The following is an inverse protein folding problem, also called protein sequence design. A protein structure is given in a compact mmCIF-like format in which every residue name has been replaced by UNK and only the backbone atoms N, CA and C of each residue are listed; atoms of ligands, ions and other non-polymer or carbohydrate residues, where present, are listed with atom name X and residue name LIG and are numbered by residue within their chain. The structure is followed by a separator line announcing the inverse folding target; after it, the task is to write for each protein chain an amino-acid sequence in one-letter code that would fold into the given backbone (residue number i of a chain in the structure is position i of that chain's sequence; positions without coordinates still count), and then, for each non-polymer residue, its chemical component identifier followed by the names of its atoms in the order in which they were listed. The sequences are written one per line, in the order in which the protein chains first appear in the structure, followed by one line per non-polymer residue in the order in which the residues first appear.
data_IF_474143956611
#
_entry.id   IF_474143956611
#
_cell.length_a   1.000
_cell.length_b   1.000
_cell.length_c   1.000
_cell.angle_alpha   90.00
_cell.angle_beta   90.00
_cell.angle_gamma   90.00
#
_symmetry.space_group_name_H-M   'P 1'
#
loop_
_entity.id
_entity.type
_entity.pdbx_description
1 polymer ?
#
# COMPACT_ATOMS: atom_id res chain seq x y z
N UNK A 1 -9.94 -4.55 17.78
CA UNK A 1 -10.77 -5.69 17.13
C UNK A 1 -10.33 -5.85 15.92
N UNK A 2 -10.53 -7.00 15.68
CA UNK A 2 -10.40 -7.68 14.08
C UNK A 2 -11.56 -8.11 13.86
N UNK A 3 -12.44 -7.17 12.47
CA UNK A 3 -13.62 -7.30 12.30
C UNK A 3 -13.52 -8.31 11.29
N UNK A 4 -13.22 -9.38 11.22
CA UNK A 4 -13.20 -10.17 9.43
C UNK A 4 -14.86 -9.85 9.32
N UNK A 5 -15.53 -9.44 9.97
CA UNK A 5 -17.09 -9.72 9.29
C UNK A 5 -17.40 -8.26 8.27
N UNK A 6 -16.79 -7.46 9.11
CA UNK A 6 -17.00 -5.70 8.28
C UNK A 6 -15.89 -6.33 7.16
N UNK A 7 -14.87 -6.84 7.03
CA UNK A 7 -13.64 -7.13 5.78
C UNK A 7 -14.63 -7.74 4.90
N UNK A 8 -15.33 -8.95 5.62
CA UNK A 8 -16.35 -9.68 4.43
C UNK A 8 -17.31 -8.99 3.80
N UNK A 9 -17.92 -8.15 4.40
CA UNK A 9 -19.18 -7.32 3.88
C UNK A 9 -18.51 -6.42 3.11
N UNK A 10 -17.63 -5.31 3.02
CA UNK A 10 -16.98 -4.69 2.73
C UNK A 10 -16.36 -5.04 1.19
N UNK A 11 -15.69 -6.53 1.13
CA UNK A 11 -15.41 -7.18 0.01
C UNK A 11 -16.41 -7.68 -0.79
N UNK A 12 -17.24 -8.15 -0.47
CA UNK A 12 -18.87 -8.26 -1.53
C UNK A 12 -19.37 -7.35 -1.73
N UNK A 13 -19.06 -5.85 -1.00
CA UNK A 13 -19.79 -4.81 -1.77
C UNK A 13 -18.66 -3.86 -2.71
N UNK A 14 -17.93 -4.04 -2.84
CA UNK A 14 -16.29 -3.54 -3.21
C UNK A 14 -16.66 -4.79 -4.43
N UNK A 15 -16.68 -6.07 -4.58
CA UNK A 15 -16.54 -6.46 -5.83
C UNK A 15 -18.09 -6.65 -6.77
N UNK A 16 -19.26 -5.66 -6.47
CA UNK A 16 -19.65 -4.88 -7.41
C UNK A 16 -19.17 -3.86 -8.08
N UNK A 17 -18.78 -3.18 -7.56
CA UNK A 17 -18.33 -2.32 -7.60
C UNK A 17 -17.08 -2.65 -9.31
N UNK A 18 -16.39 -3.55 -8.56
CA UNK A 18 -15.28 -3.99 -9.51
C UNK A 18 -15.53 -4.82 -10.69
N UNK A 19 -17.00 -5.82 -10.94
CA UNK A 19 -17.65 -5.56 -11.88
C UNK A 19 -18.16 -4.59 -12.90
N UNK A 20 -18.80 -3.77 -12.10
CA UNK A 20 -19.38 -2.50 -12.36
C UNK A 20 -18.22 -1.54 -13.70
N UNK A 21 -16.92 -1.84 -13.21
CA UNK A 21 -15.91 -1.18 -13.67
C UNK A 21 -15.43 -1.71 -15.04
N UNK A 22 -15.98 -3.36 -15.65
CA UNK A 22 -15.53 -3.19 -16.76
C UNK A 22 -16.41 -2.59 -17.64
N UNK A 23 -15.83 -1.89 -18.79
CA UNK A 23 -16.52 -1.70 -19.70
C UNK A 23 -16.56 -2.92 -21.27
N UNK A 24 -17.51 -4.00 -20.69
CA UNK A 24 -17.80 -5.54 -21.32
C UNK A 24 -19.17 -5.66 -20.89
N UNK A 25 -19.78 -6.11 -21.93
CA UNK A 25 -20.82 -7.00 -21.54
C UNK A 25 -21.20 -8.24 -22.44
N UNK A 26 -22.04 -9.44 -21.37
CA UNK A 26 -22.11 -10.80 -21.98
C UNK A 26 -23.20 -10.80 -22.24
N UNK A 27 -23.72 -11.61 -23.53
CA UNK A 27 -25.31 -11.40 -24.25
C UNK A 27 -25.61 -10.18 -24.18
N UNK A 28 -25.12 -8.74 -24.40
CA UNK A 28 -25.86 -8.16 -24.79
C UNK A 28 -25.80 -7.12 -23.19
N UNK A 29 -25.86 -7.43 -22.05
CA UNK A 29 -26.13 -6.94 -20.90
C UNK A 29 -24.74 -6.86 -20.20
N UNK A 30 -25.06 -5.52 -19.31
CA UNK A 30 -23.77 -5.43 -18.30
C UNK A 30 -23.38 -6.90 -17.67
N UNK A 31 -21.75 -6.63 -17.24
CA UNK A 31 -21.38 -7.69 -16.24
C UNK A 31 -21.72 -7.46 -14.83
N UNK A 32 -22.51 -8.63 -14.20
CA UNK A 32 -22.63 -8.99 -13.02
C UNK A 32 -21.72 -9.77 -12.13
N UNK A 33 -21.74 -9.23 -10.82
CA UNK A 33 -21.20 -10.39 -9.52
C UNK A 33 -21.05 -11.74 -10.21
N UNK A 34 -22.08 -12.14 -10.67
CA UNK A 34 -22.34 -13.95 -10.92
C UNK A 34 -21.79 -14.37 -11.91
N UNK A 35 -21.08 -13.83 -13.01
CA UNK A 35 -20.53 -13.86 -14.31
C UNK A 35 -18.87 -14.02 -13.74
N UNK A 36 -18.76 -13.18 -12.59
CA UNK A 36 -16.90 -13.60 -12.11
C UNK A 36 -17.06 -14.91 -11.15
N UNK A 37 -15.66 -15.69 -11.37
CA UNK A 37 -15.23 -16.06 -9.97
C UNK A 37 -14.13 -15.57 -9.16
N UNK A 38 -14.74 -15.72 -7.85
CA UNK A 38 -13.86 -15.17 -6.86
C UNK A 38 -13.35 -15.79 -6.16
N UNK A 39 -12.46 -15.42 -5.06
CA UNK A 39 -12.02 -16.42 -3.68
C UNK A 39 -11.23 -15.25 -3.05
N UNK A 40 -11.82 -14.79 -1.58
CA UNK A 40 -10.77 -14.25 -0.80
C UNK A 40 -10.60 -14.85 0.70
N UNK A 41 -9.33 -14.62 0.99
CA UNK A 41 -8.61 -15.12 1.88
C UNK A 41 -8.33 -13.45 2.90
N UNK A 42 -8.86 -13.99 4.22
CA UNK A 42 -8.77 -12.90 5.44
C UNK A 42 -7.42 -13.18 5.90
N UNK A 43 -6.40 -12.45 6.35
CA UNK A 43 -5.20 -12.98 6.79
C UNK A 43 -4.97 -11.95 8.38
N UNK A 44 -4.62 -12.26 9.44
CA UNK A 44 -4.52 -11.07 10.51
C UNK A 44 -3.23 -10.96 10.88
N UNK A 45 -2.44 -11.99 10.08
CA UNK A 45 -0.80 -11.19 10.47
C UNK A 45 0.25 -10.92 9.26
N UNK A 46 1.05 -10.42 9.13
CA UNK A 46 2.01 -10.05 8.38
C UNK A 46 3.39 -9.89 8.83
N UNK A 47 4.32 -10.67 7.98
CA UNK A 47 5.53 -10.55 8.26
C UNK A 47 6.96 -9.64 7.44
N UNK A 48 7.57 -8.72 7.85
CA UNK A 48 8.37 -8.08 7.47
C UNK A 48 9.30 -8.79 6.33
N UNK A 49 9.21 -8.37 5.12
CA UNK A 49 9.92 -8.85 4.30
C UNK A 49 11.02 -8.70 3.87
N UNK A 50 11.89 -8.82 3.25
CA UNK A 50 13.42 -8.62 2.90
C UNK A 50 13.61 -7.03 2.01
N UNK A 51 12.05 -7.02 1.17
CA UNK A 51 12.07 -5.66 0.78
C UNK A 51 11.54 -4.31 1.29
N UNK A 52 11.33 -4.61 2.62
CA UNK A 52 10.86 -3.76 3.71
C UNK A 52 11.46 -2.52 4.07
N UNK A 53 11.67 -1.33 4.02
CA UNK A 53 12.48 -0.28 4.46
C UNK A 53 13.16 -0.31 6.06
N UNK A 54 12.25 -1.13 6.60
CA UNK A 54 12.67 -1.04 7.96
C UNK A 54 13.70 -2.25 7.62
N UNK A 55 14.17 -3.25 7.13
CA UNK A 55 14.99 -4.72 7.00
C UNK A 55 15.79 -4.11 6.48
N UNK A 56 15.89 -3.52 5.29
CA UNK A 56 17.01 -2.77 4.13
C UNK A 56 18.04 -1.81 5.46
N UNK A 57 17.28 -0.87 6.17
CA UNK A 57 17.49 0.27 6.76
C UNK A 57 18.59 -0.66 8.45
N UNK A 58 18.04 -1.23 8.58
CA UNK A 58 18.65 -2.43 9.42
C UNK A 58 20.19 -3.31 8.90
N UNK A 59 19.97 -3.77 7.28
CA UNK A 59 20.57 -4.42 6.86
C UNK A 59 22.38 -4.01 7.55
N UNK A 60 22.49 -2.91 7.90
CA UNK A 60 24.60 -2.59 8.30
C UNK A 60 24.46 -3.22 9.53
N UNK A 61 23.85 -2.96 10.05
CA UNK A 61 23.84 -3.64 11.53
C UNK A 61 23.50 -5.32 11.60
N UNK A 62 22.59 -6.04 10.58
CA UNK A 62 22.33 -7.06 10.81
C UNK A 62 23.64 -7.78 10.26
N UNK A 63 24.62 -7.32 8.98
CA UNK A 63 25.87 -7.92 8.48
C UNK A 63 27.03 -7.41 9.77
N UNK A 64 26.90 -6.17 10.42
CA UNK A 64 27.64 -6.13 11.58
C UNK A 64 27.76 -7.67 12.56
N UNK A 65 26.60 -7.63 13.01
CA UNK A 65 26.68 -9.15 14.32
C UNK A 65 26.33 -9.88 13.49
N UNK A 66 26.31 -10.07 12.57
CA UNK A 66 26.49 -11.55 11.36
C UNK A 66 28.18 -11.98 11.25
N UNK A 67 28.94 -10.98 11.20
CA UNK A 67 30.46 -10.83 11.54
C UNK A 67 31.37 -11.40 12.45
N UNK A 68 30.39 -10.49 13.74
CA UNK A 68 30.45 -10.92 15.37
C UNK A 68 30.15 -12.34 15.58
N UNK A 69 29.11 -13.01 15.04
CA UNK A 69 28.49 -14.45 15.90
C UNK A 69 29.54 -15.17 14.54
N UNK A 70 29.77 -14.98 13.48
CA UNK A 70 31.22 -15.98 13.09
C UNK A 70 32.51 -15.48 13.71
N UNK A 71 32.54 -14.61 14.07
CA UNK A 71 34.01 -14.89 15.08
C UNK A 71 34.18 -15.40 16.39
N UNK A 72 32.70 -15.19 17.05
CA UNK A 72 32.61 -15.68 18.23
C UNK A 72 32.64 -17.57 17.94
N UNK A 73 31.82 -17.78 16.90
CA UNK A 73 31.76 -19.18 15.86
C UNK A 73 33.92 -19.62 16.11
N UNK A 74 34.75 -19.36 15.40
CA UNK A 74 35.91 -19.12 14.92
C UNK A 74 36.51 -19.59 16.26
N UNK A 75 36.53 -18.56 17.35
CA UNK A 75 37.19 -18.42 18.23
C UNK A 75 36.65 -20.00 19.28
N UNK A 76 35.41 -19.96 19.57
CA UNK A 76 34.79 -21.47 20.14
C UNK A 76 35.70 -22.54 19.46
N UNK A 77 35.60 -22.69 18.47
CA UNK A 77 36.55 -23.72 17.40
C UNK A 77 37.87 -23.90 17.79
N UNK A 78 38.16 -23.33 17.58
CA UNK A 78 40.15 -23.02 18.42
C UNK A 78 40.58 -22.70 17.05
N UNK A 79 39.79 -21.73 16.20
CA UNK A 79 40.60 -21.65 14.49
C UNK A 79 40.76 -20.41 15.02
N UNK A 80 40.91 -19.47 15.93
CA UNK A 80 41.12 -17.62 15.96
C UNK A 80 41.25 -17.57 17.36
N UNK A 81 41.70 -16.61 18.06
CA UNK A 81 42.24 -16.08 19.32
C UNK A 81 40.98 -14.81 19.11
N UNK A 82 40.13 -15.12 20.65
CA UNK A 82 39.25 -13.77 21.03
C UNK A 82 38.65 -13.71 22.27
N UNK A 83 38.28 -12.23 22.37
CA UNK A 83 37.12 -12.56 24.04
C UNK A 83 36.12 -12.19 23.36
N UNK A 84 35.35 -13.76 23.53
CA UNK A 84 34.18 -13.57 23.36
C UNK A 84 32.99 -12.83 23.91
N UNK A 85 33.29 -12.35 25.51
CA UNK A 85 32.63 -11.55 26.42
C UNK A 85 31.85 -10.11 25.75
N UNK A 86 33.35 -9.89 25.14
CA UNK A 86 33.40 -8.27 24.54
C UNK A 86 32.95 -7.91 23.14
N UNK A 87 32.90 -9.66 22.10
CA UNK A 87 32.57 -9.68 20.91
C UNK A 87 30.87 -9.83 21.20
N UNK A 88 30.06 -10.70 22.25
CA UNK A 88 29.15 -10.64 22.55
C UNK A 88 28.33 -9.43 23.13
N UNK A 89 28.80 -8.39 23.81
CA UNK A 89 28.82 -7.39 24.66
C UNK A 89 28.55 -6.35 23.01
N UNK A 90 29.59 -6.26 22.17
CA UNK A 90 29.00 -5.38 20.93
C UNK A 90 27.89 -6.01 20.07
N UNK A 91 27.36 -6.86 20.20
CA UNK A 91 26.56 -7.73 19.20
C UNK A 91 25.32 -6.98 20.21
N UNK A 92 25.18 -6.89 21.40
CA UNK A 92 24.01 -6.28 22.30
C UNK A 92 24.17 -4.63 22.30
N UNK A 93 25.11 -4.11 22.43
CA UNK A 93 25.31 -2.68 21.39
C UNK A 93 24.61 -2.41 20.08
N UNK A 94 24.64 -3.33 19.03
CA UNK A 94 24.66 -2.89 17.98
C UNK A 94 22.70 -3.24 17.88
N UNK A 95 22.44 -4.64 18.15
CA UNK A 95 21.27 -4.73 18.10
C UNK A 95 20.31 -3.51 18.82
N UNK A 96 20.78 -3.19 20.17
CA UNK A 96 20.13 -1.77 20.64
C UNK A 96 19.99 -0.56 19.64
N UNK A 97 21.09 -0.46 18.94
CA UNK A 97 21.42 0.41 18.27
C UNK A 97 20.87 0.63 17.16
N UNK A 98 20.30 -0.63 16.65
CA UNK A 98 19.31 -0.09 15.01
C UNK A 98 18.33 0.40 15.16
N UNK A 99 18.14 1.22 14.42
CA UNK A 99 17.05 2.05 13.47
C UNK A 99 15.75 1.62 14.32
N UNK A 100 15.49 0.47 13.65
CA UNK A 100 14.35 0.13 13.52
C UNK A 100 13.84 -1.23 14.85
N UNK A 101 12.77 -1.07 15.56
CA UNK A 101 12.98 -2.29 16.49
C UNK A 101 11.34 -2.22 16.35
N UNK A 102 11.22 -3.61 17.13
CA UNK A 102 9.72 -3.93 17.81
C UNK A 102 9.37 -4.34 19.28
N UNK A 103 9.11 -3.82 20.22
CA UNK A 103 8.92 -4.85 21.30
C UNK A 103 10.45 -4.81 21.93
N UNK A 104 11.19 -3.71 21.94
CA UNK A 104 13.16 -3.70 22.11
C UNK A 104 13.60 -4.36 21.53
N UNK A 105 13.62 -5.33 20.12
CA UNK A 105 14.24 -6.34 19.11
C UNK A 105 14.16 -5.76 18.14
N UNK A 106 15.18 -5.45 17.36
CA UNK A 106 15.33 -5.53 15.99
C UNK A 106 14.72 -6.15 15.30
N UNK A 107 14.03 -5.37 14.24
CA UNK A 107 13.34 -5.85 13.34
C UNK A 107 13.85 -6.37 11.64
N UNK A 108 14.08 -7.84 11.58
CA UNK A 108 14.28 -9.10 11.13
C UNK A 108 13.32 -9.50 9.94
N UNK A 109 13.92 -9.92 8.69
CA UNK A 109 13.07 -10.44 7.40
C UNK A 109 12.23 -12.20 8.78
N UNK A 110 10.84 -12.23 8.17
CA UNK A 110 10.22 -13.20 9.06
C UNK A 110 9.23 -12.73 10.22
N UNK A 111 9.80 -11.54 11.06
CA UNK A 111 9.55 -11.02 11.84
C UNK A 111 8.30 -10.60 12.05
N UNK A 112 6.81 -10.95 12.52
CA UNK A 112 5.34 -10.50 12.65
C UNK A 112 5.50 -9.37 12.77
N UNK A 113 4.73 -8.45 12.30
CA UNK A 113 4.51 -7.03 12.39
C UNK A 113 3.61 -6.86 13.53
N UNK A 114 4.12 -5.95 14.83
CA UNK A 114 2.71 -5.81 15.68
C UNK A 114 1.66 -4.68 15.23
N UNK A 115 0.53 -4.57 15.81
CA UNK A 115 -0.41 -4.03 15.85
C UNK A 115 -1.57 -4.79 14.69
N UNK A 116 -2.47 -3.47 14.29
CA UNK A 116 -3.72 -4.47 13.70
C UNK A 116 -2.92 -4.97 12.40
N UNK A 117 -2.85 -6.26 11.39
CA UNK A 117 -2.32 -6.45 10.25
C UNK A 117 -3.02 -6.99 9.22
N UNK A 118 -5.11 -6.89 9.65
CA UNK A 118 -5.92 -7.72 9.39
C UNK A 118 -5.93 -7.14 7.81
N UNK A 119 -5.67 -7.86 6.57
CA UNK A 119 -5.88 -7.95 5.51
C UNK A 119 -6.68 -9.07 4.66
N UNK A 120 -6.78 -8.68 3.42
CA UNK A 120 -7.87 -9.51 2.66
C UNK A 120 -7.02 -9.59 1.18
N UNK A 121 -6.76 -10.85 0.89
CA UNK A 121 -6.04 -11.30 -0.30
C UNK A 121 -7.14 -11.61 -1.21
N UNK A 122 -7.63 -11.39 -2.05
CA UNK A 122 -8.67 -11.68 -3.41
C UNK A 122 -8.25 -12.38 -4.80
N UNK A 123 -8.88 -13.35 -5.31
CA UNK A 123 -8.18 -13.99 -6.14
C UNK A 123 -9.33 -13.97 -7.43
N UNK A 124 -8.93 -13.14 -8.28
CA UNK A 124 -10.18 -13.33 -9.92
C UNK A 124 -9.89 -13.95 -10.54
N UNK A 125 -10.87 -14.91 -10.94
CA UNK A 125 -10.93 -15.86 -12.28
C UNK A 125 -10.55 -14.63 -13.62
N UNK A 126 -9.42 -14.59 -14.58
CA UNK A 126 -9.41 -13.91 -15.88
C UNK A 126 -10.55 -14.11 -16.30
N UNK A 127 -11.31 -15.05 -16.27
CA UNK A 127 -12.76 -14.91 -17.41
C UNK A 127 -13.70 -15.15 -16.64
N UNK A 128 -14.85 -14.55 -17.13
CA UNK A 128 -16.24 -15.27 -16.84
C UNK A 128 -16.68 -15.89 -15.92
N UNK A 129 -17.97 -16.67 -15.43
CA UNK A 129 -18.00 -17.82 -15.15
C UNK A 129 -18.06 -18.77 -16.05
N UNK A 130 -18.51 -18.64 -17.50
CA UNK A 130 -18.54 -19.46 -18.51
C UNK A 130 -17.21 -19.65 -19.26
N UNK A 131 -16.16 -19.08 -18.91
CA UNK A 131 -14.83 -19.33 -19.42
C UNK A 131 -14.58 -19.22 -21.20
N UNK A 132 -16.38 -18.24 -21.39
CA UNK A 132 -15.71 -17.16 -22.65
C UNK A 132 -15.38 -15.92 -22.78
N UNK A 133 -15.32 -15.00 -21.89
CA UNK A 133 -15.14 -13.71 -22.06
C UNK A 133 -13.57 -13.51 -21.16
N UNK A 134 -13.04 -13.08 -21.70
CA UNK A 134 -11.50 -12.03 -21.08
C UNK A 134 -11.99 -11.05 -20.36
N UNK A 135 -11.84 -11.30 -19.09
CA UNK A 135 -12.31 -9.95 -18.19
C UNK A 135 -10.84 -9.81 -17.57
N UNK A 136 -10.20 -8.53 -17.98
CA UNK A 136 -8.83 -8.06 -17.53
C UNK A 136 -8.96 -6.90 -16.75
N UNK A 137 -8.90 -6.62 -15.66
CA UNK A 137 -8.79 -5.42 -15.13
C UNK A 137 -7.24 -4.45 -15.17
N UNK A 138 -6.18 -5.23 -15.39
CA UNK A 138 -5.03 -5.00 -16.49
C UNK A 138 -5.19 -4.37 -17.50
N UNK A 139 -6.02 -4.31 -17.96
CA UNK A 139 -6.01 -3.43 -19.87
C UNK A 139 -5.68 -2.46 -19.51
N UNK A 140 -5.15 -1.81 -21.05
CA UNK A 140 -4.63 -0.80 -20.70
C UNK A 140 -5.59 0.41 -21.25
N UNK A 141 -6.76 -0.49 -22.05
CA UNK A 141 -8.02 0.19 -22.64
C UNK A 141 -8.92 0.79 -20.95
N UNK A 142 -9.87 1.85 -21.18
CA UNK A 142 -10.79 2.10 -20.11
C UNK A 142 -11.88 1.17 -20.59
N UNK A 143 -12.67 2.39 -21.40
CA UNK A 143 -13.43 2.30 -22.23
C UNK A 143 -13.11 2.33 -24.05
N UNK A 144 -13.32 1.14 -24.46
CA UNK A 144 -13.52 1.05 -26.25
C UNK A 144 -13.90 0.23 -26.92
N UNK A 145 -14.09 0.29 -27.50
CA UNK A 145 -15.05 -0.48 -28.51
C UNK A 145 -14.22 -0.87 -29.97
N UNK A 146 -14.04 -2.37 -29.87
CA UNK A 146 -13.51 -2.99 -31.27
C UNK A 146 -14.71 -3.67 -31.96
N UNK A 147 -13.79 -4.14 -33.24
CA UNK A 147 -14.80 -4.44 -34.19
C UNK A 147 -14.32 -6.29 -33.79
N UNK A 148 -14.53 -7.23 -33.40
CA UNK A 148 -14.15 -8.73 -33.65
C UNK A 148 -15.06 -9.68 -34.07
N UNK A 149 -14.41 -10.27 -35.32
CA UNK A 149 -15.52 -10.71 -36.09
C UNK A 149 -16.69 -10.35 -36.56
N UNK A 150 -16.86 -9.25 -36.90
CA UNK A 150 -17.92 -8.67 -37.37
C UNK A 150 -19.10 -7.84 -36.52
N UNK A 151 -18.78 -8.22 -35.12
CA UNK A 151 -19.14 -7.54 -34.25
C UNK A 151 -18.69 -6.69 -33.43
N UNK A 152 -19.29 -5.34 -33.12
CA UNK A 152 -18.55 -4.54 -32.06
C UNK A 152 -18.77 -4.80 -31.11
N UNK A 153 -17.16 -4.79 -30.00
CA UNK A 153 -17.05 -5.73 -28.89
C UNK A 153 -16.46 -4.61 -27.62
N UNK A 154 -17.49 -4.01 -26.49
CA UNK A 154 -16.69 -3.45 -25.95
C UNK A 154 -15.69 -3.63 -24.94
N UNK A 155 -14.46 -3.18 -24.41
CA UNK A 155 -13.36 -3.46 -23.53
C UNK A 155 -12.95 -2.56 -22.77
N UNK A 156 -11.95 -3.21 -21.58
CA UNK A 156 -11.45 -1.87 -20.89
C UNK A 156 -12.15 -2.23 -19.38
N UNK A 157 -11.41 -1.66 -18.95
CA UNK A 157 -11.47 -1.52 -16.94
C UNK A 157 -11.37 -0.24 -16.89
N UNK A 158 -12.27 0.34 -16.38
CA UNK A 158 -11.95 1.80 -15.48
C UNK A 158 -11.27 1.90 -14.02
N UNK A 159 -10.11 2.06 -13.64
CA UNK A 159 -9.59 1.73 -12.58
C UNK A 159 -10.14 3.01 -11.23
N UNK A 160 -10.31 4.14 -12.62
CA UNK A 160 -10.48 5.28 -11.49
C UNK A 160 -11.85 5.19 -11.10
N UNK A 161 -12.85 4.84 -12.06
CA UNK A 161 -14.60 4.80 -11.57
C UNK A 161 -14.33 4.02 -10.49
N UNK A 162 -13.44 2.69 -10.78
CA UNK A 162 -13.22 1.26 -9.73
C UNK A 162 -13.02 2.26 -8.09
N UNK A 163 -11.96 3.49 -8.28
CA UNK A 163 -11.29 3.55 -6.84
C UNK A 163 -12.48 4.29 -6.31
N UNK A 164 -13.16 5.38 -7.11
CA UNK A 164 -13.44 6.23 -6.72
C UNK A 164 -14.96 5.50 -6.23
N UNK A 165 -15.54 4.63 -6.94
CA UNK A 165 -16.48 3.65 -6.36
C UNK A 165 -16.73 3.52 -5.09
N UNK A 166 -15.32 2.59 -5.14
CA UNK A 166 -14.78 1.25 -3.70
C UNK A 166 -14.53 2.43 -2.23
N UNK A 167 -14.36 4.03 -2.79
CA UNK A 167 -14.25 5.00 -1.41
C UNK A 167 -15.79 5.53 -0.96
N UNK A 168 -16.62 5.84 -2.11
CA UNK A 168 -18.30 5.55 -1.62
C UNK A 168 -18.21 4.83 -1.16
N UNK A 169 -19.09 3.03 -1.50
CA UNK A 169 -19.13 2.18 -0.47
C UNK A 169 -18.52 2.24 0.87
N UNK A 170 -17.63 2.34 0.51
CA UNK A 170 -16.38 1.96 2.38
C UNK A 170 -17.32 3.10 3.14
N UNK A 171 -17.62 4.84 2.61
CA UNK A 171 -17.91 5.49 3.32
C UNK A 171 -19.47 5.64 3.58
N UNK A 172 -20.20 4.48 2.64
CA UNK A 172 -21.61 4.55 3.41
C UNK A 172 -21.90 2.96 3.82
N UNK A 173 -20.93 1.90 3.92
CA UNK A 173 -20.87 1.19 4.71
C UNK A 173 -20.59 0.93 5.68
N UNK A 174 -19.86 2.00 6.54
CA UNK A 174 -19.35 2.29 7.86
C UNK A 174 -20.16 3.64 8.12
N UNK A 175 -19.88 4.55 7.42
CA UNK A 175 -20.61 5.78 8.02
C UNK A 175 -18.94 6.87 8.00
N UNK A 176 -18.20 6.48 7.45
CA UNK A 176 -16.78 6.98 7.34
C UNK A 176 -17.29 8.61 6.35
N UNK A 177 -16.74 9.52 7.85
CA UNK A 177 -16.69 10.52 7.20
C UNK A 177 -15.38 11.09 6.40
N UNK A 178 -15.20 10.79 5.30
CA UNK A 178 -13.80 10.76 4.62
C UNK A 178 -13.53 12.37 4.05
N UNK A 179 -12.39 12.07 4.76
CA UNK A 179 -11.48 14.13 4.05
C UNK A 179 -11.09 13.91 2.93
N UNK A 180 -10.88 15.33 2.44
CA UNK A 180 -10.83 15.39 1.21
C UNK A 180 -9.31 14.99 0.83
N UNK A 181 -7.94 14.77 1.64
CA UNK A 181 -6.87 14.18 1.72
C UNK A 181 -6.74 13.13 1.10
N UNK A 182 -7.82 12.35 2.15
CA UNK A 182 -7.88 10.70 1.20
C UNK A 182 -8.58 10.36 0.39
N UNK A 183 -9.01 10.79 -0.36
CA UNK A 183 -9.58 10.69 -1.59
C UNK A 183 -8.68 10.41 -2.92
N UNK A 184 -9.52 9.10 -3.63
CA UNK A 184 -8.81 9.22 -4.76
C UNK A 184 -7.79 10.13 -5.62
N UNK A 185 -8.94 10.63 -5.96
CA UNK A 185 -8.75 12.09 -6.62
C UNK A 185 -7.62 13.25 -5.98
N UNK A 186 -7.75 13.13 -4.52
CA UNK A 186 -6.65 14.19 -4.30
C UNK A 186 -5.58 13.59 -3.91
N UNK A 187 -5.25 12.24 -3.78
CA UNK A 187 -4.00 11.61 -3.90
C UNK A 187 -3.38 11.46 -5.16
N UNK A 188 -4.56 11.29 -6.26
CA UNK A 188 -4.06 11.26 -7.38
C UNK A 188 -3.35 12.43 -8.29
N UNK A 189 -4.03 13.77 -7.78
CA UNK A 189 -4.00 15.30 -7.98
C UNK A 189 -2.09 15.18 -7.41
N UNK A 190 -1.68 15.13 -5.89
CA UNK A 190 -0.91 15.03 -4.58
C UNK A 190 0.31 14.68 -6.11
N UNK A 191 0.18 13.39 -6.63
CA UNK A 191 1.29 12.45 -7.38
C UNK A 191 1.10 13.53 -8.83
N UNK A 192 0.20 13.71 -9.66
CA UNK A 192 0.42 14.05 -11.00
C UNK A 192 0.89 15.89 -11.03
N UNK A 193 0.34 16.56 -9.97
CA UNK A 193 0.01 17.90 -10.32
C UNK A 193 0.01 18.68 -8.43
N UNK A 194 0.97 18.35 -7.55
CA UNK A 194 1.19 19.00 -6.57
C UNK A 194 0.62 20.51 -6.22
N UNK A 195 0.61 20.73 -7.41
CA UNK A 195 0.30 22.44 -7.03
C UNK A 195 -0.90 22.61 -6.87
N UNK A 196 -1.96 21.73 -8.25
CA UNK A 196 -3.63 22.15 -8.08
C UNK A 196 -3.95 21.14 -6.89
N UNK A 197 -3.30 20.42 -6.27
CA UNK A 197 -3.66 19.23 -5.20
C UNK A 197 -3.19 20.78 -3.59
N UNK A 198 -2.43 21.16 -3.87
CA UNK A 198 -2.35 22.11 -2.48
C UNK A 198 -3.08 23.61 -3.18
N UNK A 199 -3.43 23.99 -3.77
CA UNK A 199 -4.27 25.18 -3.73
C UNK A 199 -5.72 24.78 -3.90
N UNK A 200 -6.06 23.41 -4.06
CA UNK A 200 -7.49 23.16 -3.22
C UNK A 200 -7.83 22.51 -1.99
N UNK A 201 -6.12 22.05 -1.11
CA UNK A 201 -6.25 22.04 0.08
C UNK A 201 -6.52 23.22 0.98
N UNK A 202 -5.77 24.26 0.27
CA UNK A 202 -5.94 25.43 0.96
C UNK A 202 -7.24 26.02 0.98
N UNK A 203 -8.35 25.75 0.08
CA UNK A 203 -9.67 26.29 -0.17
C UNK A 203 -10.71 25.44 0.93
N UNK A 204 -10.25 24.71 1.11
CA UNK A 204 -11.21 23.46 2.30
C UNK A 204 -11.45 24.46 3.91
N UNK A 205 -12.30 24.60 4.37
CA UNK A 205 -12.69 24.71 5.58
C UNK A 205 -11.20 24.74 6.53
N UNK A 206 -11.69 25.44 7.60
CA UNK A 206 -10.14 25.77 8.37
C UNK A 206 -9.45 24.33 9.43
N UNK A 207 -10.99 23.93 9.80
CA UNK A 207 -11.22 22.32 10.51
C UNK A 207 -11.13 21.26 10.01
N UNK A 208 -11.77 21.02 8.63
CA UNK A 208 -11.44 20.06 7.10
C UNK A 208 -9.65 19.97 7.18
N UNK A 209 -9.28 21.52 6.89
CA UNK A 209 -7.82 21.51 6.29
C UNK A 209 -6.53 20.86 7.53
N UNK A 210 -6.90 21.29 8.68
CA UNK A 210 -6.18 21.07 9.73
C UNK A 210 -6.12 19.33 9.84
N UNK A 211 -7.28 18.77 9.65
CA UNK A 211 -7.72 17.23 9.89
C UNK A 211 -6.72 16.57 8.59
N UNK A 212 -6.51 17.41 7.51
CA UNK A 212 -5.85 16.98 6.25
C UNK A 212 -4.60 16.72 6.78
N UNK A 213 -4.13 18.07 7.06
CA UNK A 213 -2.57 18.06 7.50
C UNK A 213 -2.03 17.12 8.81
N UNK A 214 -2.54 16.99 9.69
CA UNK A 214 -2.35 15.89 10.79
C UNK A 214 -2.97 14.60 9.74
N UNK A 215 -3.65 14.31 9.24
CA UNK A 215 -3.80 13.24 7.94
C UNK A 215 -1.97 12.63 7.60
N UNK A 216 -2.28 13.53 6.27
CA UNK A 216 -0.52 13.89 5.86
C UNK A 216 0.99 13.59 6.83
N UNK A 217 0.56 14.20 7.81
CA UNK A 217 1.55 14.01 8.96
C UNK A 217 1.45 12.09 9.59
N UNK A 218 1.04 11.84 9.55
CA UNK A 218 0.68 10.32 10.04
C UNK A 218 0.67 9.32 8.95
N UNK A 219 0.51 9.65 7.63
CA UNK A 219 1.13 8.63 6.43
C UNK A 219 2.69 8.92 6.19
N UNK A 220 3.56 9.55 7.26
CA UNK A 220 4.61 9.32 7.47
C UNK A 220 4.92 10.50 5.87
N UNK A 221 4.08 11.90 5.44
CA UNK A 221 4.07 12.62 4.38
C UNK A 221 5.39 13.55 5.57
N UNK A 222 6.47 13.97 5.74
CA UNK A 222 7.13 14.95 6.44
C UNK A 222 5.97 16.06 6.54
N UNK A 223 6.24 16.75 7.65
CA UNK A 223 5.99 17.86 8.10
C UNK A 223 7.02 18.65 8.12
N UNK A 224 7.55 20.10 7.26
CA UNK A 224 9.01 20.42 7.82
C UNK A 224 8.76 21.16 9.14
N UNK A 225 9.76 21.24 9.87
CA UNK A 225 9.79 21.46 11.31
C UNK A 225 9.37 23.02 11.22
N UNK A 226 8.98 23.73 12.31
CA UNK A 226 8.31 24.70 13.08
C UNK A 226 9.43 26.34 12.62
N UNK A 227 10.14 26.38 11.35
CA UNK A 227 10.90 27.29 10.81
C UNK A 227 9.90 28.32 9.67
N UNK A 228 10.15 29.61 9.97
CA UNK A 228 9.34 29.77 8.74
C UNK A 228 10.22 29.87 7.62
N UNK A 229 9.66 28.87 6.51
CA UNK A 229 9.96 28.80 5.35
C UNK A 229 9.43 29.19 4.47
N UNK A 230 9.69 30.12 3.17
CA UNK A 230 8.89 30.55 2.58
C UNK A 230 8.00 29.13 1.54
N UNK A 231 6.42 29.85 1.28
CA UNK A 231 5.95 28.40 0.78
C UNK A 231 6.01 27.45 -0.46
N UNK A 232 7.15 27.95 -1.33
CA UNK A 232 8.32 27.46 -2.38
C UNK A 232 8.66 26.62 -1.80
N UNK A 233 9.39 26.35 -0.93
CA UNK A 233 10.81 26.21 -0.38
C UNK A 233 10.07 24.92 0.13
N UNK A 234 9.28 24.63 0.79
CA UNK A 234 8.15 23.58 1.66
C UNK A 234 7.77 22.63 0.74
N UNK A 235 6.72 23.41 -0.91
CA UNK A 235 6.51 22.47 -1.97
C UNK A 235 7.98 21.85 -2.74
N UNK A 236 8.86 22.17 -3.09
CA UNK A 236 9.83 22.22 -3.20
C UNK A 236 10.47 20.68 -2.74
N UNK A 237 10.81 20.73 -1.29
CA UNK A 237 11.30 20.09 -0.42
C UNK A 237 10.94 18.71 -0.75
N UNK A 238 9.39 18.96 -0.44
CA UNK A 238 8.03 17.69 -0.09
C UNK A 238 7.95 16.67 -0.99
N UNK A 239 8.36 17.67 -2.74
CA UNK A 239 8.24 17.40 -3.90
C UNK A 239 9.61 16.50 -3.72
N UNK A 240 10.61 16.80 -3.33
CA UNK A 240 11.87 15.78 -3.94
C UNK A 240 12.12 14.24 -2.83
N UNK A 241 11.48 15.05 -1.97
CA UNK A 241 11.49 13.65 -1.23
C UNK A 241 10.04 12.76 -1.18
N UNK A 242 9.33 13.59 -1.87
CA UNK A 242 7.86 12.29 -2.46
C UNK A 242 8.29 11.84 -3.95
N UNK A 243 8.98 12.29 -4.11
CA UNK A 243 9.47 11.15 -5.62
C UNK A 243 9.80 9.95 -5.33
N UNK A 244 10.92 9.93 -4.26
CA UNK A 244 11.46 8.62 -3.53
C UNK A 244 10.42 7.86 -2.86
N UNK A 245 9.21 8.21 -2.21
CA UNK A 245 8.11 7.24 -1.76
C UNK A 245 7.41 7.24 -2.52
N UNK A 246 6.89 7.82 -2.96
CA UNK A 246 5.72 7.37 -4.36
C UNK A 246 5.61 6.17 -4.78
N UNK A 247 6.62 5.82 -5.39
CA UNK A 247 7.15 4.63 -6.29
C UNK A 247 6.72 3.19 -5.53
N UNK A 248 7.25 3.49 -3.97
CA UNK A 248 6.67 2.20 -3.14
C UNK A 248 4.98 2.19 -2.82
N UNK A 249 4.43 3.63 -2.47
CA UNK A 249 3.01 3.22 -2.34
C UNK A 249 2.15 3.22 -3.56
N UNK A 250 2.44 3.88 -4.86
CA UNK A 250 2.35 3.50 -5.91
C UNK A 250 2.23 1.77 -6.10
N UNK A 251 3.00 1.06 -5.77
CA UNK A 251 2.95 -0.44 -5.67
C UNK A 251 2.28 -1.37 -5.08
N UNK A 252 1.21 -0.11 -3.84
CA UNK A 252 1.02 -1.44 -2.77
C UNK A 252 -0.53 -0.99 -3.25
N UNK A 253 -1.25 -0.10 -3.70
CA UNK A 253 -2.43 0.41 -4.29
C UNK A 253 -2.67 -0.33 -6.20
N UNK A 254 -1.71 -0.97 -6.31
CA UNK A 254 -1.68 -1.48 -7.78
C UNK A 254 -2.68 -2.87 -8.30
N UNK A 255 -3.75 -2.66 -8.51
CA UNK A 255 -3.92 -4.23 -8.95
C UNK A 255 -2.77 -4.67 -9.68
N UNK A 256 -2.32 -5.85 -9.12
CA UNK A 256 -0.93 -6.51 -9.96
C UNK A 256 -1.61 -8.14 -10.46
N UNK A 257 -0.98 -7.98 -11.89
CA UNK A 257 -1.09 -9.14 -13.11
C UNK A 257 -0.15 -9.93 -12.60
#
# INVERSE_FOLDING_TARGET
QNNSQDLKTYTRELMKDYVASFNREINGRPITIDDIKYYAKIEHQRTFKGTDKQIKENQPFATKILHLKTDIRNVQEGRAEGNIRKLQKEISRLERLAPHQQNGKRIVQGMVKDGNQSHIHIIVSRKDASNSVSLSPGSKHKASEVEMHGKNVKRGFDRDKFFEKAEKTFDKTFGYKRNFAETYKARKDFVKNPKLYFAALMKLPANERALAFKMMTKTGLPIVPSIPVTQAQIALRVFKRLRRGAEIAIKSSSIGI
#
